data_IF_865536399416
#
_entry.id   IF_865536399416
#
_cell.length_a   1.000
_cell.length_b   1.000
_cell.length_c   1.000
_cell.angle_alpha   90.00
_cell.angle_beta   90.00
_cell.angle_gamma   90.00
#
_symmetry.space_group_name_H-M   'P 1'
#
loop_
_entity.id
_entity.type
_entity.pdbx_description
1 polymer ?
#
# COMPACT_ATOMS: atom_id res chain seq x y z
N UNK A 1 -9.52 -9.37 18.14
CA UNK A 1 -8.87 -9.92 17.26
C UNK A 1 -7.84 -8.69 16.12
N UNK A 2 -6.50 -8.70 16.79
CA UNK A 2 -5.79 -7.96 15.55
C UNK A 2 -5.34 -9.25 14.38
N UNK A 3 -6.26 -9.05 13.62
CA UNK A 3 -5.93 -9.78 12.45
C UNK A 3 -4.54 -9.20 11.41
N UNK A 4 -4.70 -7.72 11.45
CA UNK A 4 -3.85 -6.78 10.65
C UNK A 4 -2.65 -6.74 12.01
N UNK A 5 -2.86 -7.08 12.84
CA UNK A 5 -1.59 -7.06 13.76
C UNK A 5 -2.04 -5.60 14.67
N UNK A 6 -1.04 -5.44 16.03
CA UNK A 6 -1.78 -4.25 16.88
C UNK A 6 -1.32 -3.50 16.30
N UNK A 7 -1.77 -1.77 16.05
CA UNK A 7 -1.40 -0.73 15.83
C UNK A 7 -0.83 -0.49 16.89
N UNK A 8 0.64 0.70 16.81
CA UNK A 8 1.02 1.18 17.47
C UNK A 8 1.43 2.99 17.27
N UNK A 9 1.03 3.65 18.24
CA UNK A 9 1.22 4.95 17.68
C UNK A 9 2.90 5.79 18.67
N UNK A 10 3.20 7.10 18.20
CA UNK A 10 3.87 7.41 18.34
C UNK A 10 3.88 7.76 19.70
N UNK A 11 4.71 8.68 20.16
CA UNK A 11 4.17 9.96 21.45
C UNK A 11 3.09 10.81 20.95
N UNK A 12 3.55 11.33 19.67
CA UNK A 12 2.45 12.25 19.50
C UNK A 12 1.43 11.79 18.95
N UNK A 13 1.02 10.63 19.34
CA UNK A 13 -0.35 9.97 18.79
C UNK A 13 -0.77 9.36 17.41
N UNK A 14 0.17 9.50 16.41
CA UNK A 14 0.17 8.59 15.44
C UNK A 14 0.35 7.34 15.07
N UNK A 15 -0.71 6.95 14.48
CA UNK A 15 -0.27 5.70 13.69
C UNK A 15 1.02 5.33 13.12
N UNK A 16 2.00 4.70 13.72
CA UNK A 16 3.29 4.56 13.19
C UNK A 16 3.97 3.12 12.96
N UNK A 17 3.72 2.04 13.86
CA UNK A 17 3.72 0.44 13.16
C UNK A 17 2.66 -0.31 13.88
N UNK A 18 2.92 -1.40 12.97
CA UNK A 18 1.62 -2.69 13.29
C UNK A 18 2.62 -3.41 13.57
N UNK A 19 2.24 -4.28 14.83
CA UNK A 19 2.92 -5.43 15.25
C UNK A 19 2.19 -6.63 15.16
N UNK A 20 2.26 -7.66 14.01
CA UNK A 20 2.14 -9.07 14.05
C UNK A 20 2.83 -10.25 15.08
N UNK A 21 2.73 -10.33 15.95
CA UNK A 21 3.53 -11.69 16.46
C UNK A 21 4.73 -11.95 16.34
N UNK A 22 5.92 -11.32 15.00
CA UNK A 22 6.91 -12.09 14.37
C UNK A 22 7.20 -10.85 14.09
N UNK A 23 6.90 -9.94 13.49
CA UNK A 23 7.17 -9.23 12.91
C UNK A 23 6.77 -7.51 13.13
N UNK A 24 7.24 -6.72 12.80
CA UNK A 24 7.41 -5.16 13.21
C UNK A 24 6.82 -4.38 11.70
N UNK A 25 5.74 -3.71 11.56
CA UNK A 25 5.43 -3.28 10.07
C UNK A 25 5.20 -2.18 10.32
N UNK A 26 5.15 -1.42 9.37
CA UNK A 26 4.65 0.16 8.89
C UNK A 26 3.34 0.38 9.17
N UNK A 27 2.45 1.24 9.56
CA UNK A 27 0.96 1.38 9.92
C UNK A 27 0.65 1.60 8.82
N UNK A 28 1.07 2.21 7.90
CA UNK A 28 0.79 3.18 6.30
C UNK A 28 0.84 1.92 5.70
N UNK A 29 0.01 1.13 4.41
CA UNK A 29 0.39 0.60 3.09
C UNK A 29 0.54 1.19 1.94
N UNK A 30 2.06 0.68 2.14
CA UNK A 30 2.70 0.65 0.79
C UNK A 30 2.17 -0.05 -0.63
N UNK A 31 1.98 1.22 -1.56
CA UNK A 31 1.17 1.28 -2.71
C UNK A 31 1.54 1.88 -4.13
N UNK A 32 1.88 0.79 -4.60
CA UNK A 32 2.61 1.36 -5.89
C UNK A 32 1.75 1.36 -7.05
N UNK A 33 0.51 1.05 -7.09
CA UNK A 33 -0.93 0.88 -8.24
C UNK A 33 -0.25 1.44 -9.79
N UNK A 34 0.05 2.86 -9.06
CA UNK A 34 0.43 3.81 -10.32
C UNK A 34 1.27 4.43 -10.84
N UNK A 35 2.67 3.19 -10.29
CA UNK A 35 4.00 3.29 -10.29
C UNK A 35 4.41 2.25 -11.89
N UNK A 36 3.37 1.33 -12.40
CA UNK A 36 3.16 0.50 -13.17
C UNK A 36 4.84 1.12 -14.32
N UNK A 37 4.95 2.15 -14.74
CA UNK A 37 5.67 2.49 -15.40
C UNK A 37 7.21 2.19 -15.13
N UNK A 38 7.35 3.22 -14.39
CA UNK A 38 8.39 3.64 -13.47
C UNK A 38 9.47 1.57 -13.03
N UNK A 39 8.12 0.96 -12.51
CA UNK A 39 8.70 -0.66 -12.02
C UNK A 39 9.08 -0.98 -13.44
N UNK A 40 8.65 -0.87 -14.22
CA UNK A 40 8.79 -1.60 -15.34
C UNK A 40 10.33 -1.46 -16.20
N UNK A 41 10.23 0.50 -16.14
CA UNK A 41 11.55 1.01 -16.12
C UNK A 41 13.07 0.45 -15.48
N UNK A 42 12.40 0.14 -14.04
CA UNK A 42 13.70 -0.37 -12.74
C UNK A 42 14.18 -1.83 -13.13
N UNK A 43 13.24 -2.64 -14.20
CA UNK A 43 13.74 -3.72 -14.78
C UNK A 43 12.18 -4.96 -13.39
N UNK A 44 11.94 -4.37 -13.11
CA UNK A 44 10.76 -5.46 -11.99
C UNK A 44 9.50 -5.95 -13.36
N UNK A 45 9.64 -6.99 -12.67
CA UNK A 45 8.74 -8.27 -13.54
C UNK A 45 7.51 -9.19 -12.95
N UNK A 46 7.91 -8.42 -11.82
CA UNK A 46 6.85 -9.16 -10.49
C UNK A 46 6.43 -8.25 -9.11
N UNK A 47 5.43 -7.90 -8.52
CA UNK A 47 4.87 -7.92 -7.32
C UNK A 47 4.21 -8.75 -6.81
N UNK A 48 4.99 -9.07 -4.99
CA UNK A 48 4.34 -9.55 -4.08
C UNK A 48 3.74 -8.72 -3.93
N UNK A 49 2.40 -8.78 -3.24
CA UNK A 49 0.99 -8.93 -2.48
C UNK A 49 0.88 -8.93 -1.87
N UNK A 50 1.16 -8.29 0.12
CA UNK A 50 0.74 -8.87 1.23
C UNK A 50 -0.16 -8.92 1.67
N UNK A 51 -1.19 -10.00 1.99
CA UNK A 51 -2.98 -9.94 2.26
C UNK A 51 -3.21 -9.37 3.48
N UNK A 52 -4.06 -8.71 3.43
CA UNK A 52 -4.48 -8.09 4.42
C UNK A 52 -6.08 -8.63 4.89
N UNK A 53 -6.62 -9.05 6.11
CA UNK A 53 -7.53 -9.53 6.60
C UNK A 53 -9.08 -9.48 6.02
N UNK A 54 -8.89 -8.08 5.26
CA UNK A 54 -10.16 -7.54 4.63
C UNK A 54 -9.96 -7.02 3.18
N UNK A 55 -10.84 -7.36 2.43
CA UNK A 55 -10.63 -6.32 0.54
C UNK A 55 -9.71 -7.06 -0.37
N UNK A 56 -8.52 -8.06 0.02
CA UNK A 56 -7.67 -8.53 -0.36
C UNK A 56 -7.86 -8.64 -1.58
N UNK A 57 -8.91 -9.61 -1.98
CA UNK A 57 -9.49 -9.90 -3.36
C UNK A 57 -9.84 -9.02 -4.41
N UNK A 58 -9.97 -7.67 -3.74
CA UNK A 58 -10.43 -6.36 -4.28
C UNK A 58 -9.55 -5.78 -5.08
N UNK A 59 -7.77 -5.77 -4.23
CA UNK A 59 -6.84 -5.64 -4.35
C UNK A 59 -6.29 -6.15 -5.53
N UNK A 60 -5.73 -7.42 -5.39
CA UNK A 60 -5.56 -8.23 -6.38
C UNK A 60 -6.36 -7.94 -7.82
N UNK A 61 -7.41 -7.64 -7.61
CA UNK A 61 -8.16 -7.41 -9.04
C UNK A 61 -8.11 -5.75 -9.53
N UNK A 62 -7.37 -4.72 -8.84
CA UNK A 62 -7.31 -3.74 -9.00
C UNK A 62 -5.93 -3.58 -9.62
N UNK A 63 -4.48 -4.16 -9.05
CA UNK A 63 -3.57 -4.53 -9.62
C UNK A 63 -3.54 -5.34 -10.81
N UNK A 64 -4.19 -6.43 -10.88
CA UNK A 64 -4.36 -6.84 -12.33
C UNK A 64 -5.11 -6.02 -13.41
N UNK A 65 -5.97 -5.48 -12.87
CA UNK A 65 -6.22 -4.60 -14.18
C UNK A 65 -5.38 -3.19 -14.27
N UNK A 66 -4.79 -2.98 -14.11
CA UNK A 66 -3.77 -1.63 -13.89
C UNK A 66 -2.49 -2.07 -14.32
N UNK A 67 -2.07 -3.28 -13.95
CA UNK A 67 -0.91 -3.40 -14.51
C UNK A 67 -0.53 -4.25 -15.67
N UNK A 68 -1.49 -5.33 -15.95
CA UNK A 68 -1.61 -6.43 -16.84
C UNK A 68 -2.59 -6.25 -18.04
N UNK A 69 -3.80 -5.13 -17.62
CA UNK A 69 -4.86 -5.22 -18.46
C UNK A 69 -4.94 -4.12 -18.66
N UNK A 70 -4.23 -2.82 -18.90
CA UNK A 70 -3.86 -1.51 -19.17
C UNK A 70 -4.91 -0.83 -18.85
N UNK A 71 -5.73 -0.98 -17.02
CA UNK A 71 -6.68 -0.27 -16.73
C UNK A 71 -5.58 0.98 -16.63
N UNK A 72 -7.05 2.46 -16.23
CA UNK A 72 -6.69 3.60 -15.51
C UNK A 72 -5.88 3.52 -13.99
N UNK A 73 -5.12 3.85 -13.20
CA UNK A 73 -4.38 3.79 -12.19
C UNK A 73 -5.30 4.62 -11.41
N UNK A 74 -5.93 5.92 -11.55
CA UNK A 74 -6.04 6.75 -11.11
C UNK A 74 -7.55 6.15 -10.51
N UNK A 75 -9.08 5.56 -11.24
CA UNK A 75 -9.92 5.31 -10.60
C UNK A 75 -9.73 4.18 -9.63
N UNK A 76 -8.47 3.41 -9.91
CA UNK A 76 -8.76 1.97 -8.81
C UNK A 76 -7.75 2.23 -7.35
N UNK A 77 -6.71 3.78 -7.70
CA UNK A 77 -6.48 4.25 -6.70
C UNK A 77 -7.05 5.12 -6.06
N UNK A 78 -8.55 5.80 -6.79
CA UNK A 78 -9.56 6.44 -5.59
C UNK A 78 -10.22 5.33 -4.83
N UNK A 79 -10.55 4.24 -5.34
CA UNK A 79 -11.20 2.62 -5.09
C UNK A 79 -10.17 2.49 -3.55
N UNK A 80 -9.07 2.40 -4.02
CA UNK A 80 -8.16 1.83 -2.83
C UNK A 80 -8.26 2.81 -1.24
N UNK A 81 -8.07 3.92 -2.08
CA UNK A 81 -7.75 5.43 -0.91
C UNK A 81 -9.52 5.39 -0.41
N UNK A 82 -10.45 5.10 -0.66
CA UNK A 82 -11.74 4.34 0.22
C UNK A 82 -12.00 3.81 0.80
N UNK A 83 -11.33 2.73 1.01
CA UNK A 83 -11.00 1.42 2.26
C UNK A 83 -10.17 2.16 2.95
N UNK A 84 -11.22 2.42 3.85
CA UNK A 84 -10.59 2.72 5.35
C UNK A 84 -9.52 1.89 6.02
N UNK A 85 -8.25 2.01 5.07
CA UNK A 85 -7.40 1.36 5.63
C UNK A 85 -6.09 1.77 6.71
N UNK A 86 -6.40 0.97 8.15
CA UNK A 86 -5.05 1.50 8.57
C UNK A 86 -3.62 2.39 8.11
N UNK A 87 -3.46 3.40 8.52
CA UNK A 87 -2.40 3.74 8.40
C UNK A 87 -2.35 5.02 6.94
N UNK A 88 -3.28 4.69 6.38
CA UNK A 88 -3.56 5.40 4.94
C UNK A 88 -2.69 4.68 3.83
N UNK A 89 -2.23 5.16 2.94
CA UNK A 89 -1.60 4.85 2.03
C UNK A 89 -0.17 4.94 1.85
N UNK A 90 0.74 4.58 1.36
CA UNK A 90 2.25 5.47 1.16
C UNK A 90 3.22 4.57 -0.10
N UNK A 91 4.08 5.52 -0.53
CA UNK A 91 4.86 5.39 -1.39
C UNK A 91 6.26 6.46 -1.31
N UNK A 92 6.59 7.43 -0.85
CA UNK A 92 7.01 8.06 -0.35
C UNK A 92 8.47 7.33 -0.78
N UNK A 93 9.10 6.22 -0.12
CA UNK A 93 10.42 5.71 -0.59
C UNK A 93 10.78 4.82 -2.05
N UNK A 94 10.14 5.02 -2.51
CA UNK A 94 9.79 4.60 -4.24
C UNK A 94 10.16 6.00 -4.69
N UNK A 95 10.06 7.30 -4.68
CA UNK A 95 9.96 8.79 -4.64
C UNK A 95 10.93 9.01 -4.50
N UNK A 96 12.22 8.67 -3.65
CA UNK A 96 13.03 9.23 -2.77
C UNK A 96 12.91 10.54 -1.31
N UNK A 97 11.27 10.12 -0.97
CA UNK A 97 10.37 10.96 0.18
C UNK A 97 10.50 10.04 1.21
N UNK A 98 10.36 10.86 2.34
CA UNK A 98 10.19 9.86 3.85
C UNK A 98 8.85 8.93 3.69
N UNK A 99 9.39 7.75 3.97
CA UNK A 99 8.53 6.56 3.14
C UNK A 99 7.26 6.73 3.92
N UNK A 100 6.75 7.01 4.88
CA UNK A 100 5.47 7.54 5.63
C UNK A 100 4.90 8.23 4.45
N UNK A 101 5.49 9.27 4.04
CA UNK A 101 4.43 9.92 3.21
C UNK A 101 3.66 9.26 1.32
N UNK A 102 2.81 10.17 1.34
CA UNK A 102 2.01 9.56 -0.47
C UNK A 102 2.45 10.82 -0.92
N UNK A 103 3.12 10.25 -2.52
CA UNK A 103 3.27 11.18 -3.18
C UNK A 103 2.21 11.14 -4.30
N UNK A 104 1.06 11.50 -4.70
CA UNK A 104 0.10 11.65 -5.79
C UNK A 104 0.26 12.39 -6.65
N UNK A 105 0.04 11.64 -7.71
CA UNK A 105 0.30 12.65 -8.96
C UNK A 105 -0.79 13.50 -9.34
#
# INVERSE_FOLDING_TARGET
>A
DDADGLLLSSSEGQAFLVLNGTQTQSAAQQCLLADGAALRAAGVSSLRLSPCAHGFVEVIGWFEQVLNQGADAQDALAALQAMSLPGGLSNGFAHRRPGLNWVGA
#
